data_IF_791677147138
#
_entry.id   IF_791677147138
#
_cell.length_a   1.000
_cell.length_b   1.000
_cell.length_c   1.000
_cell.angle_alpha   90.00
_cell.angle_beta   90.00
_cell.angle_gamma   90.00
#
_symmetry.space_group_name_H-M   'P 1'
#
loop_
_entity.id
_entity.type
_entity.pdbx_description
1 polymer ?
#
# COMPACT_ATOMS: atom_id res chain seq x y z
N UNK A 1 -19.32 -36.76 21.30
CA UNK A 1 -18.78 -35.60 21.53
C UNK A 1 -17.44 -35.24 20.75
N UNK A 2 -17.04 -36.40 20.38
CA UNK A 2 -15.95 -35.93 18.82
C UNK A 2 -16.02 -35.48 17.70
N UNK A 3 -17.16 -35.56 17.24
CA UNK A 3 -17.32 -35.46 15.73
C UNK A 3 -17.96 -33.84 15.92
N UNK A 4 -18.43 -33.75 16.05
CA UNK A 4 -18.66 -31.84 16.11
C UNK A 4 -17.45 -30.90 16.60
N UNK A 5 -16.74 -31.60 17.38
CA UNK A 5 -14.84 -31.02 17.19
C UNK A 5 -14.38 -30.87 16.10
N UNK A 6 -14.37 -32.28 15.25
CA UNK A 6 -13.41 -32.71 14.17
C UNK A 6 -14.24 -31.55 13.09
N UNK A 7 -15.40 -31.41 12.97
CA UNK A 7 -16.67 -30.59 11.62
C UNK A 7 -15.82 -29.14 12.11
N UNK A 8 -15.81 -28.77 13.63
CA UNK A 8 -15.67 -27.09 13.75
C UNK A 8 -14.25 -27.02 13.51
N UNK A 9 -13.02 -28.31 13.45
CA UNK A 9 -11.75 -27.70 12.98
C UNK A 9 -11.94 -27.94 11.80
N UNK A 10 -12.75 -28.22 10.56
CA UNK A 10 -12.60 -28.01 9.28
C UNK A 10 -12.90 -26.89 9.14
N UNK A 11 -14.48 -26.74 9.62
CA UNK A 11 -14.76 -25.06 9.18
C UNK A 11 -14.02 -24.17 9.28
N UNK A 12 -13.06 -24.05 10.65
CA UNK A 12 -12.39 -22.84 10.92
C UNK A 12 -10.70 -23.15 9.79
N UNK A 13 -10.51 -24.54 9.41
CA UNK A 13 -9.50 -24.52 8.78
C UNK A 13 -9.72 -23.88 7.46
N UNK A 14 -11.22 -24.62 6.66
CA UNK A 14 -11.50 -24.11 5.27
C UNK A 14 -12.01 -22.40 5.65
N UNK A 15 -12.11 -21.59 6.80
CA UNK A 15 -12.29 -20.25 6.71
C UNK A 15 -11.04 -19.45 6.80
N UNK A 16 -9.97 -20.27 7.41
CA UNK A 16 -8.41 -19.41 7.39
C UNK A 16 -7.79 -19.48 5.98
N UNK A 17 -7.89 -20.51 5.49
CA UNK A 17 -7.77 -21.04 4.19
C UNK A 17 -8.17 -19.78 2.93
N UNK A 18 -9.27 -19.64 3.00
CA UNK A 18 -9.96 -18.91 2.24
C UNK A 18 -10.11 -17.42 2.61
N UNK A 19 -9.81 -16.66 3.71
CA UNK A 19 -9.43 -15.59 4.08
C UNK A 19 -7.93 -15.52 3.52
N UNK A 20 -6.78 -16.42 3.97
CA UNK A 20 -5.48 -16.33 2.97
C UNK A 20 -5.42 -16.09 1.64
N UNK A 21 -6.06 -17.47 0.82
CA UNK A 21 -6.56 -16.84 -0.63
C UNK A 21 -7.05 -15.39 -0.84
N UNK A 22 -8.02 -15.09 -0.83
CA UNK A 22 -9.08 -13.69 -0.49
C UNK A 22 -7.58 -12.47 -0.11
N UNK A 23 -6.90 -12.53 1.08
CA UNK A 23 -5.93 -11.73 1.33
C UNK A 23 -4.64 -11.79 0.07
N UNK A 24 -4.13 -12.85 -0.24
CA UNK A 24 -3.40 -12.97 -1.24
C UNK A 24 -3.64 -12.27 -2.30
N UNK A 25 -4.84 -12.47 -3.47
CA UNK A 25 -5.20 -11.61 -4.01
C UNK A 25 -5.48 -10.33 -4.05
N UNK A 26 -5.86 -9.91 -2.86
CA UNK A 26 -5.93 -8.53 -2.42
C UNK A 26 -4.57 -7.68 -2.65
N UNK A 27 -3.93 -8.67 -1.98
CA UNK A 27 -2.30 -8.01 -1.60
C UNK A 27 -1.84 -8.28 -3.32
N UNK A 28 -2.03 -9.03 -3.86
CA UNK A 28 -1.02 -9.02 -5.58
C UNK A 28 -2.09 -7.53 -6.43
N UNK A 29 -3.89 -7.19 -6.16
CA UNK A 29 -4.49 -5.89 -6.68
C UNK A 29 -3.54 -4.95 -6.32
N UNK A 30 -3.59 -4.84 -4.96
CA UNK A 30 -3.24 -3.27 -4.18
C UNK A 30 -1.65 -3.04 -4.56
N UNK A 31 -1.02 -4.11 -5.24
CA UNK A 31 0.45 -3.45 -5.13
C UNK A 31 0.27 -2.93 -6.76
N UNK A 32 -0.68 -3.90 -7.77
CA UNK A 32 -0.49 -3.24 -9.11
C UNK A 32 -1.18 -2.45 -9.03
N UNK A 33 -1.88 -1.87 -8.11
CA UNK A 33 -2.61 -0.63 -8.12
C UNK A 33 -1.74 0.86 -7.60
N UNK A 34 -0.98 0.27 -6.52
CA UNK A 34 -0.21 1.20 -5.60
C UNK A 34 1.02 1.54 -7.07
N UNK A 35 1.54 0.45 -7.62
CA UNK A 35 2.59 0.67 -8.76
C UNK A 35 2.09 1.71 -10.01
N UNK A 36 0.78 1.76 -10.54
CA UNK A 36 0.02 2.90 -11.18
C UNK A 36 0.16 4.02 -10.46
N UNK A 37 -0.35 4.33 -9.62
CA UNK A 37 -0.07 5.07 -8.72
C UNK A 37 1.17 6.09 -8.57
N UNK A 38 2.21 5.29 -8.35
CA UNK A 38 3.03 5.96 -8.34
C UNK A 38 4.12 6.17 -9.34
N UNK A 39 4.39 5.37 -10.58
CA UNK A 39 4.30 5.81 -12.28
C UNK A 39 3.28 6.99 -13.03
N UNK A 40 2.17 6.87 -12.45
CA UNK A 40 1.14 8.02 -12.89
C UNK A 40 1.53 9.42 -11.88
N UNK A 41 2.15 9.51 -10.58
CA UNK A 41 2.24 10.58 -9.87
C UNK A 41 3.84 10.92 -10.29
N UNK A 42 4.67 10.13 -10.88
CA UNK A 42 6.01 10.26 -11.26
C UNK A 42 6.37 11.21 -12.82
N UNK A 43 5.30 10.57 -13.74
CA UNK A 43 4.86 10.42 -14.74
C UNK A 43 4.62 12.72 -15.31
N UNK A 44 4.03 12.76 -14.13
CA UNK A 44 3.50 14.11 -13.71
C UNK A 44 4.63 14.81 -13.88
N UNK A 45 5.79 14.51 -12.98
CA UNK A 45 6.62 15.23 -12.99
C UNK A 45 7.95 15.52 -14.00
N UNK A 46 8.57 13.81 -14.31
CA UNK A 46 9.18 13.43 -15.14
C UNK A 46 8.58 13.29 -16.56
N UNK A 47 8.94 13.91 -17.42
CA UNK A 47 8.53 13.78 -18.92
C UNK A 47 8.74 12.69 -19.09
N UNK A 48 10.40 12.20 -19.39
CA UNK A 48 10.85 11.07 -19.55
C UNK A 48 10.48 9.55 -18.96
N UNK A 49 9.63 9.51 -18.42
CA UNK A 49 9.08 8.70 -17.59
C UNK A 49 8.29 7.91 -18.32
N UNK A 50 7.47 8.95 -19.33
CA UNK A 50 5.96 8.75 -20.21
C UNK A 50 6.57 7.64 -21.32
N UNK A 51 8.00 7.77 -21.92
CA UNK A 51 8.55 6.77 -22.98
C UNK A 51 9.21 5.28 -22.22
N UNK A 52 8.83 4.94 -21.13
CA UNK A 52 9.46 4.06 -20.05
C UNK A 52 8.60 3.29 -18.87
N UNK A 53 7.39 3.85 -19.46
CA UNK A 53 5.88 4.09 -18.20
C UNK A 53 5.41 2.25 -17.78
N UNK A 54 5.67 1.46 -18.63
CA UNK A 54 5.52 0.28 -18.61
C UNK A 54 6.68 -0.83 -18.26
N UNK A 55 8.01 -0.56 -18.27
CA UNK A 55 9.06 -1.18 -17.57
C UNK A 55 9.19 -0.64 -16.28
N UNK A 56 8.72 0.72 -15.92
CA UNK A 56 9.28 1.31 -14.83
C UNK A 56 8.03 0.59 -13.25
N UNK A 57 6.71 0.73 -14.13
CA UNK A 57 5.45 -0.14 -13.67
C UNK A 57 5.61 -1.66 -13.29
N UNK A 58 6.38 -2.28 -13.78
CA UNK A 58 6.92 -3.57 -13.82
C UNK A 58 7.67 -3.64 -12.80
N UNK A 59 8.45 -2.89 -13.04
CA UNK A 59 9.76 -2.72 -11.70
C UNK A 59 9.21 -2.54 -10.35
N UNK A 60 8.41 -1.76 -10.40
CA UNK A 60 7.71 -0.70 -8.88
C UNK A 60 6.99 -2.19 -8.08
N UNK A 61 5.81 -2.79 -9.47
CA UNK A 61 5.10 -3.64 -9.12
C UNK A 61 5.62 -5.28 -8.16
N UNK A 62 7.26 -5.24 -9.14
CA UNK A 62 7.75 -6.48 -8.23
C UNK A 62 8.27 -6.02 -7.17
N UNK A 63 8.60 -4.70 -6.52
CA UNK A 63 9.24 -4.08 -5.64
C UNK A 63 8.34 -3.99 -4.17
N UNK A 64 7.11 -4.04 -5.18
CA UNK A 64 5.40 -4.15 -3.89
C UNK A 64 5.35 -4.73 -3.24
N UNK A 65 4.87 -6.11 -4.66
CA UNK A 65 5.14 -7.60 -4.30
C UNK A 65 6.19 -8.01 -3.16
N UNK A 66 7.32 -7.95 -3.15
CA UNK A 66 8.68 -7.94 -2.63
C UNK A 66 8.06 -7.43 -1.24
N UNK A 67 8.06 -6.20 -0.90
CA UNK A 67 7.79 -5.58 0.34
C UNK A 67 6.50 -5.93 0.98
N UNK A 68 5.32 -6.60 0.32
CA UNK A 68 4.35 -6.46 0.89
C UNK A 68 4.17 -8.26 1.17
N UNK A 69 4.84 -9.00 0.03
CA UNK A 69 4.75 -10.65 0.74
C UNK A 69 5.95 -10.71 1.15
N UNK A 70 6.58 -10.37 1.65
CA UNK A 70 8.17 -10.49 2.80
C UNK A 70 7.50 -9.68 4.18
N UNK A 71 7.00 -8.39 4.45
CA UNK A 71 6.70 -7.79 5.89
C UNK A 71 5.35 -7.76 6.01
N UNK A 72 3.93 -7.10 4.90
CA UNK A 72 3.05 -6.79 5.63
C UNK A 72 1.79 -8.56 5.89
N UNK A 73 2.41 -9.08 4.12
CA UNK A 73 1.47 -10.74 4.41
C UNK A 73 1.22 -11.27 5.46
N UNK A 74 2.87 -11.67 5.89
CA UNK A 74 2.94 -12.49 7.18
C UNK A 74 2.31 -11.85 8.61
N UNK A 75 2.54 -10.68 8.11
CA UNK A 75 1.69 -10.11 9.64
C UNK A 75 0.40 -10.06 9.47
N UNK A 76 -0.23 -9.78 8.71
CA UNK A 76 -1.98 -10.00 8.59
C UNK A 76 -2.23 -11.34 8.34
N UNK A 77 -1.14 -12.29 8.51
CA UNK A 77 -2.14 -13.62 8.50
C UNK A 77 -1.97 -13.81 10.22
N UNK A 78 -0.70 -13.52 10.52
CA UNK A 78 -0.70 -14.06 12.02
C UNK A 78 -2.09 -12.83 13.10
N UNK A 79 -2.09 -11.72 12.51
CA UNK A 79 -3.20 -11.04 12.89
C UNK A 79 -4.54 -11.92 12.91
N UNK A 80 -5.08 -12.85 11.48
CA UNK A 80 -6.21 -13.56 11.06
C UNK A 80 -5.86 -14.88 12.44
N UNK A 81 -4.79 -15.20 12.71
CA UNK A 81 -4.83 -16.26 13.55
C UNK A 81 -4.40 -15.49 15.45
N UNK A 82 -5.08 -14.30 15.17
CA UNK A 82 -5.27 -13.60 16.59
C UNK A 82 -4.19 -13.31 17.23
N UNK A 83 -2.85 -13.38 16.84
CA UNK A 83 -1.45 -13.05 17.13
C UNK A 83 -1.23 -11.68 17.08
N UNK A 84 -0.92 -11.15 18.32
CA UNK A 84 -0.42 -9.79 18.20
C UNK A 84 1.14 -9.49 17.39
N UNK A 85 1.09 -8.97 16.67
CA UNK A 85 2.33 -8.39 15.61
C UNK A 85 2.99 -6.91 15.49
N UNK A 86 3.98 -6.74 16.11
CA UNK A 86 4.40 -5.45 16.15
C UNK A 86 5.21 -4.71 14.81
N UNK A 87 5.11 -4.25 14.11
CA UNK A 87 5.33 -3.40 13.01
C UNK A 87 6.98 -2.88 13.55
N UNK A 88 7.27 -2.91 14.41
CA UNK A 88 8.45 -2.91 15.21
C UNK A 88 9.89 -3.48 14.45
N UNK A 89 9.41 -4.44 13.58
CA UNK A 89 10.25 -5.18 12.81
C UNK A 89 10.88 -4.43 11.38
N UNK A 90 9.75 -4.18 11.07
CA UNK A 90 10.40 -3.81 9.26
C UNK A 90 11.94 -2.64 9.44
N UNK A 91 12.64 -3.32 8.73
CA UNK A 91 14.11 -2.11 8.43
C UNK A 91 13.53 -0.76 7.77
N UNK A 92 13.73 -0.12 8.10
CA UNK A 92 13.70 1.56 7.98
C UNK A 92 13.18 2.12 6.21
N UNK A 93 14.25 1.48 5.69
CA UNK A 93 13.44 1.61 4.49
C UNK A 93 12.58 1.29 3.89
N UNK A 94 11.73 -0.21 4.30
CA UNK A 94 10.76 -0.84 3.99
C UNK A 94 9.20 0.37 4.88
N UNK A 95 9.41 1.08 5.84
CA UNK A 95 8.58 1.48 6.67
C UNK A 95 8.32 3.11 6.07
N UNK A 96 9.36 3.40 5.71
CA UNK A 96 9.46 5.10 5.02
C UNK A 96 8.59 4.69 3.39
N UNK A 97 9.38 3.55 2.44
CA UNK A 97 8.43 3.06 1.61
C UNK A 97 6.56 2.80 1.65
N UNK A 98 6.11 2.27 2.70
CA UNK A 98 5.09 1.80 2.92
C UNK A 98 4.59 3.21 3.24
N UNK A 99 5.12 4.01 4.15
CA UNK A 99 4.40 5.40 4.33
C UNK A 99 4.52 6.47 2.98
N UNK A 100 5.56 6.34 2.52
CA UNK A 100 5.30 6.89 0.94
C UNK A 100 4.19 6.73 -0.26
N UNK A 101 3.80 5.03 0.06
CA UNK A 101 2.92 4.61 -0.94
C UNK A 101 1.22 5.02 -0.08
N UNK A 102 1.51 5.08 1.32
CA UNK A 102 0.02 5.77 1.89
C UNK A 102 -0.33 7.23 1.47
N UNK A 103 0.70 8.24 1.52
CA UNK A 103 0.68 9.01 1.14
C UNK A 103 0.70 9.26 -0.35
N UNK A 104 0.57 8.94 -1.02
CA UNK A 104 0.28 8.76 -2.47
C UNK A 104 -1.03 8.47 -2.45
N UNK A 105 -1.42 7.02 -2.10
CA UNK A 105 -2.77 6.96 -2.00
C UNK A 105 -3.85 7.92 -2.02
N UNK A 106 -3.09 8.70 -0.91
CA UNK A 106 -4.34 9.40 -0.60
C UNK A 106 -4.02 10.65 -1.23
N UNK A 107 -2.74 11.12 -1.57
CA UNK A 107 -2.99 12.07 -2.50
C UNK A 107 -4.02 11.67 -4.18
N UNK A 108 -3.27 10.68 -4.69
CA UNK A 108 -4.50 9.68 -5.63
C UNK A 108 -5.93 10.60 -5.83
N UNK A 109 -6.36 9.68 -4.29
CA UNK A 109 -7.88 9.84 -4.12
C UNK A 109 -8.17 11.51 -4.17
N UNK A 110 -7.39 12.44 -3.20
CA UNK A 110 -8.05 14.10 -3.13
C UNK A 110 -7.57 14.80 -4.48
N UNK A 111 -6.65 13.94 -5.63
CA UNK A 111 -6.55 14.48 -7.09
C UNK A 111 -8.04 14.28 -7.68
N UNK A 112 -8.26 12.81 -7.44
CA UNK A 112 -9.33 12.65 -8.48
C UNK A 112 -10.85 13.30 -7.83
N UNK A 113 -10.71 13.33 -6.73
CA UNK A 113 -12.20 14.22 -6.26
C UNK A 113 -12.45 15.97 -6.35
N UNK A 114 -11.05 16.34 -6.34
CA UNK A 114 -10.83 17.86 -6.45
C UNK A 114 -11.37 17.89 -8.28
N UNK A 115 -10.62 16.62 -8.63
CA UNK A 115 -11.06 17.02 -10.40
C UNK A 115 -12.23 17.10 -10.86
N UNK A 116 -12.92 16.26 -9.85
CA UNK A 116 -14.44 15.85 -10.84
C UNK A 116 -15.18 17.14 -10.08
N UNK A 117 -14.68 18.22 -8.86
CA UNK A 117 -15.55 19.15 -8.60
C UNK A 117 -15.54 20.67 -9.10
N UNK A 118 -13.99 20.76 -9.53
CA UNK A 118 -13.48 21.99 -9.97
C UNK A 118 -12.38 21.77 -11.28
N UNK A 119 -12.65 22.88 -12.70
CA UNK A 119 -12.36 22.84 -13.73
C UNK A 119 -10.81 23.65 -13.70
N UNK A 120 -9.70 23.27 -12.82
CA UNK A 120 -8.90 23.78 -12.56
C UNK A 120 -7.91 23.45 -13.80
N UNK A 121 -6.79 24.75 -14.03
CA UNK A 121 -5.74 24.08 -15.15
C UNK A 121 -4.42 22.44 -14.60
N UNK A 122 -4.68 22.07 -15.11
CA UNK A 122 -3.50 20.59 -15.42
C UNK A 122 -2.25 20.67 -14.12
N UNK A 123 -1.60 22.10 -14.49
CA UNK A 123 -0.13 22.58 -14.22
C UNK A 123 -0.82 23.14 -12.08
N UNK A 124 -1.95 23.50 -11.94
CA UNK A 124 -2.19 23.52 -10.84
C UNK A 124 -2.88 22.56 -10.34
N UNK A 125 -3.29 21.84 -10.31
CA UNK A 125 -4.06 20.18 -9.97
C UNK A 125 -2.46 19.74 -9.37
N UNK A 126 -1.64 19.35 -10.21
CA UNK A 126 0.04 18.78 -10.18
C UNK A 126 0.31 19.19 -8.90
N UNK A 127 0.28 20.74 -9.21
CA UNK A 127 1.01 21.56 -7.99
C UNK A 127 0.40 21.21 -6.29
N UNK A 128 -1.12 21.07 -5.99
CA UNK A 128 -1.92 20.93 -5.35
C UNK A 128 -1.70 19.13 -4.80
N UNK A 129 -1.67 17.72 -5.76
CA UNK A 129 -1.88 16.61 -5.50
C UNK A 129 -0.32 16.70 -4.68
N UNK A 130 0.87 17.38 -5.18
CA UNK A 130 1.79 17.39 -4.27
C UNK A 130 1.81 17.90 -2.91
N UNK A 131 1.17 19.32 -3.17
CA UNK A 131 1.16 19.68 -1.69
C UNK A 131 0.49 18.65 -0.65
N UNK A 132 -0.30 18.13 -1.22
CA UNK A 132 -1.47 16.93 -0.61
C UNK A 132 -0.36 15.68 0.20
N UNK A 133 0.38 15.21 -1.00
CA UNK A 133 1.17 13.87 -0.40
C UNK A 133 2.75 14.84 0.62
N UNK A 134 3.04 16.26 0.00
CA UNK A 134 3.89 16.43 0.83
C UNK A 134 3.37 16.80 2.28
N UNK A 135 2.42 17.22 2.45
CA UNK A 135 1.65 17.33 3.70
C UNK A 135 1.34 16.10 4.48
N UNK A 136 0.58 15.13 4.13
CA UNK A 136 0.09 14.21 4.64
C UNK A 136 1.09 13.32 4.92
N UNK A 137 2.23 13.22 3.96
CA UNK A 137 3.63 11.93 4.12
C UNK A 137 4.62 13.20 5.45
N UNK A 138 4.68 14.24 5.76
CA UNK A 138 5.07 14.97 6.39
C UNK A 138 4.52 14.60 8.11
N UNK A 139 3.55 14.61 8.19
CA UNK A 139 2.41 14.51 9.15
C UNK A 139 2.56 12.95 9.42
N UNK A 140 3.05 11.62 8.72
CA UNK A 140 3.00 10.64 8.86
C UNK A 140 3.87 10.37 9.51
N UNK A 141 5.38 11.06 8.80
CA UNK A 141 6.93 10.75 9.60
C UNK A 141 6.85 11.98 10.83
N UNK A 142 6.01 12.92 11.79
CA UNK A 142 6.26 13.30 12.37
C UNK A 142 5.47 12.46 14.00
N UNK A 143 5.13 11.65 13.86
CA UNK A 143 4.03 10.73 14.17
C UNK A 143 5.99 10.00 15.39
N UNK A 144 5.26 9.84 16.79
CA UNK A 144 6.79 9.01 17.49
C UNK A 144 6.47 7.64 16.73
N UNK A 145 6.06 7.08 16.56
CA UNK A 145 5.76 5.28 16.15
C UNK A 145 6.76 5.45 14.77
N UNK A 146 6.80 6.63 14.25
CA UNK A 146 7.79 6.22 13.18
C UNK A 146 9.18 7.44 12.75
N UNK A 147 9.54 7.82 14.44
CA UNK A 147 10.81 8.59 14.42
C UNK A 147 11.51 7.72 14.48
N UNK A 148 12.77 7.95 13.18
CA UNK A 148 13.51 7.00 13.23
C UNK A 148 15.03 7.38 14.02
N UNK A 149 14.13 6.62 15.33
CA UNK A 149 15.74 6.62 16.21
C UNK A 149 17.28 6.34 15.73
N UNK A 150 18.05 7.45 15.51
CA UNK A 150 18.95 7.02 15.19
C UNK A 150 19.89 6.37 16.17
#
# INVERSE_FOLDING_TARGET
>A
MSYNVLEACEVMTLRFVTQTIFLFFLTVALSGISALVQVNFFSGIFLVLKYVKEIVSGLIFVLLLYVNFRYCFPDQLAELRGRNVRSDRYPVWVRQYILFNCALFVEEVFYYTIKDLVSLSEVVFRLLGFLVFASVYAYMMSSEEFKIKW
#
